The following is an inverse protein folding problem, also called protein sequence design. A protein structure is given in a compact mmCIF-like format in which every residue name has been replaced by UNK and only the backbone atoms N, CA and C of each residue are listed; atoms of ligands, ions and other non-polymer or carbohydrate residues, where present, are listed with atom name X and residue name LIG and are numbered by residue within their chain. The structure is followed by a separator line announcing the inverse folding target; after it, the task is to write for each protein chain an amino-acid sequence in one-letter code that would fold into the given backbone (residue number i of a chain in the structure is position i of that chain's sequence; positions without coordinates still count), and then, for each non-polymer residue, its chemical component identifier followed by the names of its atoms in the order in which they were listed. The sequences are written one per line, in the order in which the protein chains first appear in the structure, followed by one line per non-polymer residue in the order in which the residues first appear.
data_IF_154729457668
#
_entry.id   IF_154729457668
#
_cell.length_a   1.000
_cell.length_b   1.000
_cell.length_c   1.000
_cell.angle_alpha   90.00
_cell.angle_beta   90.00
_cell.angle_gamma   90.00
#
_symmetry.space_group_name_H-M   'P 1'
#
loop_
_entity.id
_entity.type
_entity.pdbx_description
1 polymer ?
#
# COMPACT_ATOMS: atom_id res chain seq x y z
N UNK A 1 17.11 -3.77 5.63
CA UNK A 1 15.31 -4.74 4.86
C UNK A 1 15.00 -3.34 4.24
N UNK A 2 14.59 -3.32 2.60
CA UNK A 2 14.25 -2.56 1.57
C UNK A 2 12.56 -2.82 1.56
N UNK A 3 12.16 -1.33 1.25
CA UNK A 3 10.78 -1.39 1.08
C UNK A 3 11.00 -2.14 -0.37
N UNK A 4 9.43 -2.90 -0.29
CA UNK A 4 8.70 -3.90 -1.46
C UNK A 4 8.12 -2.63 -2.09
N UNK A 5 7.79 -1.45 -2.13
CA UNK A 5 7.42 -0.68 -2.87
C UNK A 5 7.90 0.45 -3.64
N UNK A 6 9.18 1.09 -2.57
CA UNK A 6 10.32 1.65 -3.68
C UNK A 6 11.42 1.52 -4.11
N UNK A 7 11.94 -0.21 -3.13
CA UNK A 7 13.33 -0.11 -2.86
C UNK A 7 14.21 0.56 -1.83
N UNK A 8 13.47 1.54 -1.14
CA UNK A 8 14.36 2.73 -0.23
C UNK A 8 14.27 1.48 0.96
N UNK A 9 15.97 1.61 1.80
CA UNK A 9 16.57 1.35 2.72
C UNK A 9 15.29 1.79 3.82
N UNK A 10 15.32 0.64 4.31
CA UNK A 10 13.83 0.58 6.08
C UNK A 10 15.05 0.57 7.37
N UNK A 11 14.73 1.82 8.36
CA UNK A 11 15.67 1.37 9.52
C UNK A 11 15.39 0.77 10.21
N UNK A 12 13.91 0.46 10.58
CA UNK A 12 13.27 -0.44 11.38
C UNK A 12 12.53 -1.13 11.44
N UNK A 13 11.51 -1.55 11.71
CA UNK A 13 10.66 -2.79 11.22
C UNK A 13 9.82 -2.70 9.94
N UNK A 14 9.78 -1.43 9.46
CA UNK A 14 8.80 -1.31 8.51
C UNK A 14 7.63 -1.36 8.98
N UNK A 15 6.98 -1.28 7.85
CA UNK A 15 5.14 -1.05 7.97
C UNK A 15 4.32 -2.06 6.80
N UNK A 16 3.27 -3.10 7.48
CA UNK A 16 2.73 -3.79 6.39
C UNK A 16 2.33 -3.45 5.72
N UNK A 17 2.69 -3.63 4.29
CA UNK A 17 1.95 -2.67 3.04
C UNK A 17 0.76 -3.35 2.67
N UNK A 18 0.12 -4.38 3.39
CA UNK A 18 -1.03 -4.71 2.99
C UNK A 18 -2.27 -3.69 2.71
N UNK A 19 -2.57 -3.52 1.64
CA UNK A 19 -4.27 -2.31 1.79
C UNK A 19 -3.57 -1.33 0.69
N UNK A 20 -2.48 -1.83 -0.01
CA UNK A 20 -1.60 -0.35 -0.75
C UNK A 20 -2.06 -0.39 -1.85
N UNK A 21 -2.59 0.75 -2.13
CA UNK A 21 -3.39 0.99 -3.50
C UNK A 21 -2.67 2.48 -4.70
N UNK A 22 -2.63 1.74 -6.08
CA UNK A 22 -1.95 2.97 -6.80
C UNK A 22 -3.03 2.78 -7.73
N UNK A 23 -2.43 4.80 -8.74
CA UNK A 23 -3.21 4.79 -9.90
C UNK A 23 -2.06 4.58 -11.05
N UNK A 24 -2.22 3.67 -12.11
CA UNK A 24 -1.53 3.40 -13.15
C UNK A 24 -1.78 4.70 -13.93
N UNK A 25 -0.44 4.76 -15.18
CA UNK A 25 -0.27 5.87 -15.98
C UNK A 25 -2.18 5.77 -16.78
N UNK A 26 -2.16 4.75 -16.86
CA UNK A 26 -3.52 4.79 -18.00
C UNK A 26 -4.80 5.13 -16.70
N UNK A 27 -4.49 5.20 -15.68
CA UNK A 27 -5.93 5.65 -14.72
C UNK A 27 -6.42 4.57 -13.98
N UNK A 28 -5.64 3.51 -14.06
CA UNK A 28 -6.34 2.04 -13.44
C UNK A 28 -5.94 2.27 -12.20
N UNK A 29 -7.32 1.25 -10.97
CA UNK A 29 -6.25 1.07 -9.88
C UNK A 29 -5.45 0.00 -9.82
N UNK A 30 -4.87 -0.05 -9.31
CA UNK A 30 -4.03 -1.58 -8.97
C UNK A 30 -3.66 -1.78 -7.19
N UNK A 31 -4.25 -3.01 -7.15
CA UNK A 31 -4.48 -3.55 -5.72
C UNK A 31 -3.66 -4.89 -6.04
N UNK A 32 -1.83 -4.37 -5.46
CA UNK A 32 -1.41 -5.60 -5.30
C UNK A 32 -1.18 -6.14 -4.11
N UNK A 33 -0.74 -7.28 -4.00
CA UNK A 33 -0.92 -8.53 -3.40
C UNK A 33 0.38 -8.34 -2.69
N UNK A 34 1.04 -8.60 -1.09
CA UNK A 34 1.86 -8.95 -0.46
C UNK A 34 2.28 -9.77 0.49
N UNK A 35 3.42 -10.49 0.16
CA UNK A 35 3.49 -12.09 1.12
C UNK A 35 3.52 -10.96 2.89
N UNK A 36 3.57 -12.11 3.95
CA UNK A 36 3.56 -11.66 4.92
C UNK A 36 5.23 -10.83 5.59
N UNK A 37 5.89 -11.47 4.58
CA UNK A 37 7.15 -10.83 5.37
C UNK A 37 7.76 -9.46 4.54
N UNK A 38 6.53 -8.89 3.22
CA UNK A 38 6.68 -7.29 3.34
C UNK A 38 6.51 -6.66 3.63
N UNK A 39 7.52 -5.89 3.72
CA UNK A 39 7.51 -4.40 4.38
C UNK A 39 7.65 -2.69 3.72
N UNK A 40 7.16 -2.36 3.89
CA UNK A 40 6.94 -0.61 3.07
C UNK A 40 7.75 0.19 4.25
N UNK A 41 8.58 1.47 3.35
CA UNK A 41 9.06 2.49 4.10
C UNK A 41 7.72 3.50 4.81
N UNK A 42 8.04 4.36 5.68
CA UNK A 42 6.78 4.92 6.40
C UNK A 42 6.08 5.96 5.53
N UNK A 43 6.87 6.35 4.07
CA UNK A 43 6.43 7.32 2.73
C UNK A 43 5.60 6.68 2.26
N UNK A 44 5.72 5.00 1.78
CA UNK A 44 4.96 4.60 1.15
C UNK A 44 3.63 4.31 1.76
N UNK A 45 4.01 3.81 2.96
CA UNK A 45 2.47 3.62 4.16
C UNK A 45 1.61 4.70 4.53
N UNK A 46 2.34 6.21 4.20
CA UNK A 46 1.34 7.62 4.17
C UNK A 46 0.92 7.67 2.91
N UNK A 47 1.47 7.27 1.10
CA UNK A 47 1.03 7.67 0.54
C UNK A 47 0.24 6.54 -0.40
N UNK A 48 0.31 5.58 -0.08
CA UNK A 48 -0.40 4.22 -0.67
C UNK A 48 -1.09 3.12 0.35
N UNK A 49 -0.70 2.67 1.37
CA UNK A 49 -1.60 1.99 2.32
C UNK A 49 -2.48 2.34 2.94
N UNK A 50 -2.13 3.28 3.56
CA UNK A 50 -3.17 3.91 4.28
C UNK A 50 -4.90 4.85 3.65
N UNK A 51 -3.91 5.37 1.95
CA UNK A 51 -5.06 5.94 1.36
C UNK A 51 -5.53 4.61 0.86
N UNK A 52 -5.09 3.65 0.42
CA UNK A 52 -5.97 2.63 -0.15
C UNK A 52 -6.90 1.77 0.93
N UNK A 53 -6.09 2.02 2.53
CA UNK A 53 -7.31 1.10 3.04
C UNK A 53 -8.23 2.00 3.14
N UNK A 54 -8.31 3.16 3.11
CA UNK A 54 -9.38 4.05 3.40
C UNK A 54 -10.30 3.75 2.05
N UNK A 55 -9.58 3.72 0.87
CA UNK A 55 -10.38 3.61 -0.19
C UNK A 55 -11.40 1.86 -0.26
N UNK A 56 -11.00 1.59 -0.21
CA UNK A 56 -11.43 -0.16 0.45
C UNK A 56 -12.41 -0.21 1.24
N UNK A 57 -11.92 0.49 1.86
CA UNK A 57 -13.40 0.72 3.15
C UNK A 57 -14.63 1.48 2.69
N UNK A 58 -14.68 2.65 2.13
CA UNK A 58 -15.64 3.46 1.61
C UNK A 58 -16.09 2.54 0.37
N UNK A 59 -15.16 1.70 -0.31
CA UNK A 59 -15.65 0.80 -1.57
C UNK A 59 -16.79 0.20 -1.29
N UNK A 60 -16.60 -0.72 0.05
CA UNK A 60 -16.67 -1.51 0.84
C UNK A 60 -18.71 -1.43 1.19
N UNK A 61 -18.40 0.13 1.99
CA UNK A 61 -19.94 0.68 2.05
C UNK A 61 -20.61 0.84 0.94
N UNK A 62 -20.04 1.58 -0.27
CA UNK A 62 -20.63 1.66 -1.18
C UNK A 62 -21.56 0.94 -2.31
N UNK A 63 -20.93 -0.83 -1.45
CA UNK A 63 -21.40 -1.50 -2.01
C UNK A 63 -22.56 -2.14 -1.42
N UNK A 64 -23.12 -1.03 -0.41
CA UNK A 64 -24.35 -2.24 0.74
C UNK A 64 -25.36 -1.75 -0.15
#
# INVERSE_FOLDING_TARGET
MKCCICGKEIKDWGNNPDGAVWKTHDGKIEMPEFKAEDRCCDECNGAFVIPGRMYRIAKAKANK
#
